data_IF_970267566203
#
_entry.id   IF_970267566203
#
_cell.length_a   1.000
_cell.length_b   1.000
_cell.length_c   1.000
_cell.angle_alpha   90.00
_cell.angle_beta   90.00
_cell.angle_gamma   90.00
#
_symmetry.space_group_name_H-M   'P 1'
#
loop_
_entity.id
_entity.type
_entity.pdbx_description
1 polymer ?
#
# COMPACT_ATOMS: atom_id res chain seq x y z
N UNK A 1 3.84 7.33 1.06
CA UNK A 1 3.64 7.45 2.03
C UNK A 1 2.22 8.16 2.33
N UNK A 2 1.44 8.84 1.32
CA UNK A 2 -0.20 9.14 1.48
C UNK A 2 -1.40 8.29 1.31
N UNK A 3 -0.74 7.18 0.99
CA UNK A 3 -1.89 6.27 0.76
C UNK A 3 -2.30 5.28 1.62
N UNK A 4 -1.42 4.68 2.16
CA UNK A 4 -1.63 3.86 4.03
C UNK A 4 -3.16 4.13 4.41
N UNK A 5 -2.45 5.55 5.17
CA UNK A 5 -3.10 6.30 5.69
C UNK A 5 -4.52 6.54 4.98
N UNK A 6 -4.73 7.07 3.79
CA UNK A 6 -5.83 7.01 3.26
C UNK A 6 -6.97 5.90 3.10
N UNK A 7 -6.51 5.07 3.22
CA UNK A 7 -7.72 3.39 3.53
C UNK A 7 -8.17 3.38 4.98
N UNK A 8 -6.93 3.65 5.51
CA UNK A 8 -7.28 3.30 6.99
C UNK A 8 -8.29 4.43 7.53
N UNK A 9 -7.95 5.78 7.53
CA UNK A 9 -8.73 6.72 7.92
C UNK A 9 -10.26 6.68 7.30
N UNK A 10 -10.75 6.73 6.29
CA UNK A 10 -11.70 6.63 5.47
C UNK A 10 -12.49 5.10 5.62
N UNK A 11 -11.88 4.28 6.38
CA UNK A 11 -12.39 3.24 6.61
C UNK A 11 -14.01 3.13 7.59
N UNK A 12 -14.16 4.07 8.16
CA UNK A 12 -15.08 4.59 8.84
C UNK A 12 -15.27 5.97 9.45
N UNK A 13 -16.97 6.40 9.64
CA UNK A 13 -16.32 7.98 10.43
C UNK A 13 -16.14 7.71 11.81
N UNK A 14 -15.30 8.76 12.36
CA UNK A 14 -15.11 8.49 13.74
C UNK A 14 -13.64 9.73 13.67
N UNK A 15 -13.29 10.05 14.65
CA UNK A 15 -12.33 10.57 15.63
C UNK A 15 -11.09 9.89 15.69
N UNK A 16 -9.48 10.09 14.77
CA UNK A 16 -8.71 9.47 14.50
C UNK A 16 -7.33 9.85 15.19
N UNK A 17 -6.59 9.25 15.98
CA UNK A 17 -5.35 9.69 16.23
C UNK A 17 -4.35 8.33 15.65
N UNK A 18 -3.27 9.57 15.00
CA UNK A 18 -2.50 8.52 13.80
C UNK A 18 -0.94 8.90 14.66
N UNK A 19 -0.08 7.52 15.15
CA UNK A 19 1.04 7.50 15.72
C UNK A 19 1.66 6.57 14.77
N UNK A 20 3.13 7.11 14.42
CA UNK A 20 4.35 6.62 13.95
C UNK A 20 5.19 6.07 14.21
N UNK A 21 6.14 5.31 14.64
CA UNK A 21 7.29 5.02 15.09
C UNK A 21 8.66 5.72 14.63
N UNK A 22 9.62 5.89 15.00
CA UNK A 22 10.60 6.55 14.32
C UNK A 22 11.20 5.02 13.59
N UNK A 23 11.83 5.42 12.68
CA UNK A 23 12.73 4.73 11.99
C UNK A 23 13.37 3.32 12.96
N UNK A 24 13.50 2.42 12.80
CA UNK A 24 14.08 1.50 13.93
C UNK A 24 13.62 1.40 14.98
N UNK A 25 12.53 1.73 15.20
CA UNK A 25 11.72 1.48 16.38
C UNK A 25 10.59 0.70 16.23
N UNK A 26 10.09 0.26 17.60
CA UNK A 26 8.95 -0.54 17.28
C UNK A 26 8.18 0.07 18.67
N UNK A 27 6.53 0.52 18.82
CA UNK A 27 5.67 0.35 19.78
C UNK A 27 5.64 -1.10 20.71
N UNK A 28 6.11 -1.10 21.59
CA UNK A 28 6.25 -2.63 22.56
C UNK A 28 4.79 -2.45 23.58
N UNK A 29 4.08 -3.23 24.11
CA UNK A 29 3.01 -3.49 25.12
C UNK A 29 3.41 -4.79 25.95
N UNK A 30 2.70 -4.29 27.33
CA UNK A 30 3.43 -5.36 28.41
C UNK A 30 3.28 -7.22 28.10
N UNK A 31 2.60 -7.25 26.88
CA UNK A 31 2.06 -8.28 26.70
C UNK A 31 2.57 -8.75 25.35
N UNK A 32 3.34 -8.37 24.72
CA UNK A 32 3.59 -8.38 23.40
C UNK A 32 5.23 -8.08 23.53
N UNK A 33 5.96 -9.51 23.12
CA UNK A 33 6.71 -9.79 22.58
C UNK A 33 7.94 -8.66 21.95
N UNK A 34 8.91 -8.44 22.25
CA UNK A 34 10.26 -7.36 21.42
C UNK A 34 10.30 -8.12 20.27
N UNK A 35 10.32 -7.38 19.05
CA UNK A 35 10.73 -8.07 17.84
C UNK A 35 12.71 -7.74 17.43
N UNK A 36 13.03 -7.66 19.22
CA UNK A 36 14.33 -7.49 19.24
C UNK A 36 15.73 -8.27 18.46
N UNK A 37 16.34 -7.70 17.56
CA UNK A 37 17.16 -8.23 16.39
C UNK A 37 16.49 -8.66 15.35
N UNK A 38 14.98 -8.70 15.12
CA UNK A 38 14.26 -8.79 13.87
C UNK A 38 13.53 -7.90 13.01
N UNK A 39 12.82 -7.90 12.18
CA UNK A 39 12.52 -7.08 11.30
C UNK A 39 11.02 -6.81 11.77
N UNK A 40 10.28 -5.67 11.77
CA UNK A 40 8.99 -5.27 12.06
C UNK A 40 8.94 -4.51 10.45
N UNK A 41 7.54 -4.17 10.21
CA UNK A 41 6.83 -3.38 9.31
C UNK A 41 5.70 -2.46 9.62
N UNK A 42 4.76 -1.42 8.82
CA UNK A 42 4.45 -0.80 8.82
C UNK A 42 3.85 0.09 9.70
N UNK A 43 5.11 0.87 9.57
CA UNK A 43 5.21 2.29 9.70
C UNK A 43 4.91 3.19 8.64
N UNK A 44 4.78 4.19 8.85
CA UNK A 44 4.14 5.40 7.83
C UNK A 44 6.23 5.59 6.51
N UNK A 45 6.74 5.03 7.69
CA UNK A 45 7.99 5.31 6.10
C UNK A 45 7.82 4.80 5.01
N UNK A 46 8.87 5.19 4.58
CA UNK A 46 8.83 4.81 2.83
C UNK A 46 9.39 3.10 2.34
N UNK A 47 9.97 3.15 3.26
CA UNK A 47 10.87 1.49 2.97
C UNK A 47 10.27 0.66 3.81
N UNK A 48 8.99 0.93 4.61
CA UNK A 48 8.35 -0.09 4.79
C UNK A 48 6.67 -0.12 3.71
N UNK A 49 6.64 0.51 2.85
CA UNK A 49 5.98 0.72 1.67
C UNK A 49 6.75 -0.17 0.52
N UNK A 50 7.54 0.02 0.28
CA UNK A 50 8.75 0.22 -0.85
C UNK A 50 8.68 -1.30 -1.59
N UNK A 51 7.87 -1.97 -2.65
CA UNK A 51 7.95 -3.33 -2.97
C UNK A 51 8.58 -3.61 -4.23
N UNK A 52 9.19 -4.10 -4.76
CA UNK A 52 9.44 -4.69 -5.98
C UNK A 52 8.17 -5.08 -7.06
N UNK A 53 8.10 -4.65 -8.31
CA UNK A 53 7.24 -5.20 -9.12
C UNK A 53 8.12 -5.49 -10.03
N UNK A 54 7.65 -6.80 -10.73
CA UNK A 54 7.76 -7.52 -12.08
C UNK A 54 7.25 -7.87 -12.97
N UNK A 55 7.05 -7.34 -14.07
CA UNK A 55 6.08 -7.41 -15.22
C UNK A 55 6.44 -7.89 -16.39
N UNK A 56 6.22 -9.39 -16.84
CA UNK A 56 6.38 -10.17 -17.30
C UNK A 56 5.05 -10.52 -18.70
N UNK A 57 5.44 -11.01 -19.62
CA UNK A 57 4.76 -11.23 -20.98
C UNK A 57 3.63 -10.03 -21.63
N UNK A 58 4.20 -8.82 -21.30
CA UNK A 58 3.65 -7.36 -21.39
C UNK A 58 4.36 -6.57 -21.29
N UNK A 59 4.43 -5.60 -22.49
CA UNK A 59 5.39 -4.17 -22.13
C UNK A 59 4.25 -2.94 -21.57
N UNK A 60 3.19 -3.14 -21.32
CA UNK A 60 2.20 -2.17 -20.33
C UNK A 60 2.30 -2.14 -18.93
N UNK A 61 2.09 -1.30 -18.66
CA UNK A 61 2.54 -0.79 -17.27
C UNK A 61 1.48 -0.24 -16.56
N UNK A 62 1.24 -0.21 -14.91
CA UNK A 62 0.52 0.76 -14.37
C UNK A 62 0.58 2.16 -14.65
N UNK A 63 -0.48 3.12 -14.59
CA UNK A 63 -0.41 4.72 -15.06
C UNK A 63 0.97 5.25 -13.95
N UNK A 64 0.47 4.31 -12.66
CA UNK A 64 0.94 4.92 -11.19
C UNK A 64 1.61 3.53 -10.57
N UNK A 65 3.08 3.50 -10.32
CA UNK A 65 3.48 2.65 -9.35
C UNK A 65 2.64 2.58 -7.66
N UNK A 66 1.68 2.62 -7.74
CA UNK A 66 0.98 2.19 -6.40
C UNK A 66 0.15 1.02 -6.53
N UNK A 67 0.14 0.21 -5.61
CA UNK A 67 -0.79 -1.23 -5.36
C UNK A 67 -2.16 -0.44 -5.48
N UNK A 68 -3.05 0.26 -5.45
CA UNK A 68 -3.93 0.55 -5.78
C UNK A 68 -4.67 0.96 -6.89
N UNK A 69 -3.24 1.27 -8.11
CA UNK A 69 -3.57 1.55 -9.55
C UNK A 69 -3.68 0.15 -10.39
N UNK A 70 -3.28 -0.92 -9.76
CA UNK A 70 -2.97 -2.06 -10.15
C UNK A 70 -4.20 -2.94 -10.36
N UNK A 71 -5.02 -2.63 -9.93
CA UNK A 71 -6.70 -3.44 -10.34
C UNK A 71 -7.47 -2.65 -12.00
N UNK A 72 -7.04 -1.37 -11.43
CA UNK A 72 -7.46 -1.16 -12.91
C UNK A 72 -6.91 -1.09 -14.22
N UNK A 73 -5.15 -1.22 -14.23
CA UNK A 73 -4.52 -2.00 -15.14
C UNK A 73 -4.77 -2.95 -15.66
N UNK A 74 -4.80 -4.03 -14.14
CA UNK A 74 -5.49 -5.81 -14.96
C UNK A 74 -6.63 -5.86 -15.64
N UNK A 75 -7.65 -5.06 -15.03
CA UNK A 75 -8.60 -5.19 -15.85
C UNK A 75 -8.71 -4.75 -17.43
N UNK A 76 -7.53 -3.85 -17.90
CA UNK A 76 -7.21 -2.99 -18.78
C UNK A 76 -6.74 -4.39 -19.87
N UNK A 77 -5.66 -5.14 -19.13
CA UNK A 77 -5.09 -6.07 -19.55
C UNK A 77 -6.03 -7.53 -19.77
N UNK A 78 -7.10 -7.40 -19.32
CA UNK A 78 -7.67 -8.69 -19.53
C UNK A 78 -8.87 -8.49 -20.15
N UNK A 79 -9.37 -7.60 -20.69
CA UNK A 79 -10.42 -6.89 -21.37
C UNK A 79 -11.92 -7.13 -20.37
N UNK A 80 -11.50 -6.78 -19.23
CA UNK A 80 -12.91 -6.66 -18.46
C UNK A 80 -13.04 -5.55 -18.15
N UNK A 81 -13.05 -4.59 -18.70
CA UNK A 81 -13.56 -2.89 -18.99
C UNK A 81 -14.09 -2.84 -20.42
N UNK A 82 -15.37 -2.63 -20.43
CA UNK A 82 -15.84 -1.80 -21.79
C UNK A 82 -14.72 -0.96 -22.14
N UNK A 83 -14.47 -1.67 -23.65
CA UNK A 83 -13.65 -0.52 -24.52
C UNK A 83 -15.12 0.87 -24.22
N UNK A 84 -14.23 2.21 -24.02
CA UNK A 84 -14.99 3.55 -24.18
C UNK A 84 -15.28 2.88 -25.63
N UNK A 85 -16.52 3.34 -25.52
CA UNK A 85 -17.78 3.37 -26.69
C UNK A 85 -16.78 4.74 -27.54
N UNK A 86 -16.36 4.65 -28.54
CA UNK A 86 -16.11 5.72 -29.74
C UNK A 86 -17.60 6.26 -30.23
N UNK A 87 -17.13 7.49 -29.94
CA UNK A 87 -18.79 8.48 -30.35
C UNK A 87 -18.42 8.54 -31.70
#
# INVERSE_FOLDING_TARGET
MLWQDFGALHSHEGRFIIVDAKPQYEFIEKHSHDHAGGGAHGSLHKIDSLVPLIITGTQEKPEYNRLVDFKEWILRLTNELPTKRNE
#
